data_IF_694637133692
#
_entry.id   IF_694637133692
#
_cell.length_a   1.000
_cell.length_b   1.000
_cell.length_c   1.000
_cell.angle_alpha   90.00
_cell.angle_beta   90.00
_cell.angle_gamma   90.00
#
_symmetry.space_group_name_H-M   'P 1'
#
loop_
_entity.id
_entity.type
_entity.pdbx_description
1 polymer ?
#
# COMPACT_ATOMS: atom_id res chain seq x y z
N UNK A 1 -6.94 11.33 -1.61
CA UNK A 1 -6.63 10.38 -0.62
C UNK A 1 -5.16 9.91 -0.59
N UNK A 2 -4.50 9.75 0.00
CA UNK A 2 -2.89 9.37 -0.37
C UNK A 2 -3.13 7.50 -0.34
N UNK A 3 -3.06 7.28 -1.76
CA UNK A 3 -2.92 5.96 -1.64
C UNK A 3 -1.51 5.28 -1.76
N UNK A 4 -1.67 3.80 -1.00
CA UNK A 4 -0.16 3.55 -1.33
C UNK A 4 -0.23 1.79 -1.14
N UNK A 5 0.29 1.27 -1.95
CA UNK A 5 0.10 -0.67 -2.04
C UNK A 5 1.46 -1.05 -1.55
N UNK A 6 1.30 -2.16 -0.88
CA UNK A 6 2.49 -3.02 -0.77
C UNK A 6 2.15 -4.79 -1.45
N UNK A 7 3.13 -5.10 -1.24
CA UNK A 7 2.75 -6.95 -1.46
C UNK A 7 3.95 -7.46 -0.38
N UNK A 8 3.29 -8.16 0.49
CA UNK A 8 3.37 -9.35 1.36
C UNK A 8 3.42 -10.84 1.59
N UNK A 9 4.17 -11.66 1.63
CA UNK A 9 3.46 -13.14 2.45
C UNK A 9 2.99 -12.77 3.97
N UNK A 10 2.17 -13.83 4.50
CA UNK A 10 2.36 -13.30 5.93
C UNK A 10 3.07 -13.23 6.76
N UNK A 11 3.99 -13.83 6.61
CA UNK A 11 5.18 -13.83 7.65
C UNK A 11 6.11 -12.57 7.61
N UNK A 12 5.79 -11.59 6.53
CA UNK A 12 6.43 -10.32 6.41
C UNK A 12 5.32 -9.32 7.23
N UNK A 13 4.25 -9.73 7.73
CA UNK A 13 2.88 -8.99 7.90
C UNK A 13 3.46 -8.48 9.24
N UNK A 14 4.37 -8.48 10.18
CA UNK A 14 4.68 -7.67 11.65
C UNK A 14 5.58 -6.66 11.06
N UNK A 15 6.51 -7.01 9.72
CA UNK A 15 7.46 -5.72 9.09
C UNK A 15 6.55 -4.28 8.75
N UNK A 16 5.51 -5.02 7.94
CA UNK A 16 4.66 -4.18 7.17
C UNK A 16 3.81 -3.11 8.26
N UNK A 17 3.23 -4.03 9.19
CA UNK A 17 2.78 -3.16 10.94
C UNK A 17 3.63 -2.42 10.99
N UNK A 18 4.92 -2.23 11.23
CA UNK A 18 5.95 -1.20 11.98
C UNK A 18 5.97 -0.26 10.54
N UNK A 19 5.99 -0.54 9.40
CA UNK A 19 6.27 0.63 8.58
C UNK A 19 4.74 1.43 8.44
N UNK A 20 3.52 0.53 8.63
CA UNK A 20 2.16 1.33 8.33
C UNK A 20 2.41 2.35 9.67
N UNK A 21 2.87 1.97 11.39
CA UNK A 21 2.93 2.79 12.58
C UNK A 21 4.10 3.55 12.21
N UNK A 22 4.54 3.52 11.30
CA UNK A 22 6.10 4.93 10.85
C UNK A 22 5.56 6.00 10.09
N UNK A 23 4.82 5.17 9.50
CA UNK A 23 3.89 6.36 8.11
C UNK A 23 2.84 7.41 8.85
N UNK A 24 2.54 6.58 9.65
CA UNK A 24 1.54 7.28 10.21
C UNK A 24 2.29 8.56 11.63
N UNK A 25 2.59 8.16 12.45
CA UNK A 25 3.57 8.74 13.16
C UNK A 25 4.42 9.23 12.93
N UNK A 26 5.00 9.81 11.71
CA UNK A 26 5.64 10.52 11.05
C UNK A 26 4.99 11.45 10.09
N UNK A 27 3.24 11.90 10.25
CA UNK A 27 2.93 12.33 9.34
C UNK A 27 2.37 13.51 10.17
N UNK A 28 2.38 14.85 9.87
CA UNK A 28 2.33 16.24 10.20
C UNK A 28 0.69 16.24 10.57
N UNK A 29 0.25 16.92 11.63
CA UNK A 29 -1.44 17.08 11.99
C UNK A 29 -1.92 17.92 11.42
N UNK A 30 -1.49 19.16 10.74
CA UNK A 30 -1.27 20.41 10.29
C UNK A 30 -2.10 20.62 8.50
N UNK A 31 -2.69 19.47 8.24
CA UNK A 31 -3.48 19.89 6.99
C UNK A 31 -4.44 19.45 6.82
N UNK A 32 -5.72 19.57 5.71
CA UNK A 32 -7.02 19.00 5.66
C UNK A 32 -6.52 17.18 5.47
N UNK A 33 -7.24 16.72 6.30
CA UNK A 33 -6.59 14.76 6.29
C UNK A 33 -7.08 14.53 5.64
N UNK A 34 -6.94 14.55 4.37
CA UNK A 34 -6.71 13.55 3.25
C UNK A 34 -6.77 11.94 4.11
N UNK A 35 -6.98 10.92 4.02
CA UNK A 35 -6.67 9.61 4.28
C UNK A 35 -5.09 9.21 3.52
N UNK A 36 -5.18 8.34 4.46
CA UNK A 36 -4.26 7.27 3.45
C UNK A 36 -4.84 6.22 3.49
N UNK A 37 -5.03 5.95 2.18
CA UNK A 37 -5.76 4.48 1.50
C UNK A 37 -4.49 3.03 1.48
N UNK A 38 -4.35 2.54 2.47
CA UNK A 38 -3.14 0.82 2.53
C UNK A 38 -4.39 0.47 1.83
N UNK A 39 -3.14 -0.67 0.51
CA UNK A 39 -3.77 -1.27 -0.06
C UNK A 39 -2.78 -2.66 -0.27
N UNK A 40 -2.74 -3.66 0.19
CA UNK A 40 -1.64 -4.98 0.84
C UNK A 40 -2.38 -5.90 -0.11
N UNK A 41 -1.46 -6.49 -0.79
CA UNK A 41 -1.81 -7.83 -1.92
C UNK A 41 -0.59 -9.23 -1.05
N UNK A 42 -1.87 -10.07 -0.83
CA UNK A 42 -0.85 -11.20 -0.23
C UNK A 42 -1.65 -12.27 -1.25
N UNK A 43 -0.50 -13.35 -0.72
CA UNK A 43 -1.00 -14.53 -1.54
C UNK A 43 -1.97 -15.20 -0.44
N UNK A 44 -1.68 -15.29 0.88
CA UNK A 44 -2.63 -15.80 1.87
C UNK A 44 -2.09 -15.19 2.95
N UNK A 45 -3.35 -15.22 3.83
CA UNK A 45 -3.28 -14.54 5.10
C UNK A 45 -4.28 -15.07 6.06
N UNK A 46 -4.47 -15.80 7.72
CA UNK A 46 -4.81 -16.32 8.52
C UNK A 46 -6.18 -15.13 9.01
N UNK A 47 -6.93 -15.68 9.51
CA UNK A 47 -8.02 -14.86 10.15
C UNK A 47 -7.50 -14.16 11.11
N UNK A 48 -6.30 -15.00 12.42
CA UNK A 48 -5.93 -14.21 13.24
C UNK A 48 -4.98 -12.92 12.58
N UNK A 49 -4.39 -13.03 11.69
CA UNK A 49 -3.40 -11.79 11.08
C UNK A 49 -4.14 -10.70 10.85
N UNK A 50 -5.38 -11.38 9.86
CA UNK A 50 -5.92 -9.69 9.34
C UNK A 50 -7.11 -9.26 10.50
N UNK A 51 -7.24 -10.14 11.74
CA UNK A 51 -7.83 -9.20 13.12
C UNK A 51 -6.94 -8.27 13.77
N UNK A 52 -5.80 -8.90 13.62
CA UNK A 52 -4.27 -7.77 14.46
C UNK A 52 -4.04 -6.71 13.52
N UNK A 53 -4.21 -6.51 12.07
CA UNK A 53 -4.26 -5.21 10.83
C UNK A 53 -5.41 -4.45 11.21
N UNK A 54 -6.65 -5.02 11.03
CA UNK A 54 -8.00 -4.47 11.68
C UNK A 54 -7.36 -3.81 12.65
N UNK A 55 -7.27 -4.21 13.87
CA UNK A 55 -7.08 -3.68 15.06
C UNK A 55 -6.10 -2.79 15.10
N UNK A 56 -4.97 -2.90 14.40
CA UNK A 56 -3.44 -2.00 14.20
C UNK A 56 -4.39 -0.50 13.36
N UNK A 57 -5.25 -1.20 12.62
CA UNK A 57 -5.70 0.50 11.76
C UNK A 57 -6.74 1.26 12.51
N UNK A 58 -7.38 0.58 13.40
CA UNK A 58 -8.75 1.15 14.28
C UNK A 58 -7.73 2.04 15.01
N UNK A 59 -6.05 1.77 15.71
CA UNK A 59 -5.38 2.63 16.82
C UNK A 59 -4.67 3.72 15.66
N UNK A 60 -4.52 3.70 14.40
CA UNK A 60 -3.51 4.42 13.96
C UNK A 60 -4.27 5.70 12.98
N UNK A 61 -5.40 5.25 13.08
CA UNK A 61 -7.09 5.83 12.66
C UNK A 61 -7.20 7.66 13.80
N UNK A 62 -6.90 6.59 15.04
CA UNK A 62 -6.93 7.70 16.13
C UNK A 62 -5.76 8.73 16.04
N UNK A 63 -4.88 8.52 15.53
CA UNK A 63 -3.90 9.55 15.16
C UNK A 63 -3.67 10.35 13.95
N UNK A 64 -4.32 9.76 12.90
CA UNK A 64 -4.52 9.96 11.03
C UNK A 64 -5.26 9.24 10.83
N UNK A 65 -6.45 9.71 10.06
CA UNK A 65 -7.49 8.79 9.45
C UNK A 65 -6.38 7.97 8.53
N UNK A 66 -7.16 6.62 8.52
CA UNK A 66 -6.37 5.96 7.40
C UNK A 66 -7.34 4.81 7.12
N UNK A 67 -7.00 3.74 5.96
CA UNK A 67 -7.90 2.42 5.58
C UNK A 67 -7.00 1.89 5.52
N UNK A 68 -7.15 0.24 5.14
CA UNK A 68 -6.74 -0.84 5.00
C UNK A 68 -7.54 -1.79 4.27
N UNK A 69 -7.00 -1.90 2.86
CA UNK A 69 -7.75 -3.19 2.30
C UNK A 69 -6.42 -4.09 1.68
N UNK A 70 -7.06 -5.17 2.04
CA UNK A 70 -6.51 -6.90 1.80
C UNK A 70 -6.68 -7.23 0.46
N UNK A 71 -6.30 -7.35 -0.32
CA UNK A 71 -6.43 -8.34 -1.91
C UNK A 71 -5.65 -9.54 -1.42
N UNK A 72 -6.46 -10.99 -1.82
CA UNK A 72 -5.68 -12.07 -1.56
C UNK A 72 -5.45 -12.37 -3.05
N UNK A 73 -4.47 -12.36 -3.71
CA UNK A 73 -4.29 -12.65 -5.03
C UNK A 73 -4.13 -14.07 -5.07
N UNK A 74 -4.76 -14.85 -6.29
CA UNK A 74 -5.03 -16.14 -7.08
C UNK A 74 -4.09 -16.19 -7.61
N UNK A 75 -2.99 -17.19 -7.43
CA UNK A 75 -1.82 -17.78 -8.55
C UNK A 75 -2.15 -17.94 -9.91
N UNK A 76 -3.05 -18.43 -10.39
CA UNK A 76 -3.76 -18.88 -11.06
C UNK A 76 -3.14 -18.02 -12.68
N UNK A 77 -3.74 -16.50 -12.39
CA UNK A 77 -3.04 -15.70 -13.41
C UNK A 77 -1.65 -15.75 -13.70
N UNK A 78 -1.07 -15.74 -13.25
CA UNK A 78 0.51 -16.04 -13.21
C UNK A 78 0.62 -17.83 -13.92
N UNK A 79 0.46 -18.89 -13.15
CA UNK A 79 0.11 -20.09 -13.64
C UNK A 79 -0.13 -20.10 -15.11
N UNK A 80 -1.26 -19.42 -15.40
CA UNK A 80 -2.03 -19.66 -16.95
C UNK A 80 -0.96 -19.46 -17.92
N UNK A 81 -0.14 -18.45 -17.29
CA UNK A 81 0.84 -17.81 -18.52
C UNK A 81 2.68 -18.95 -18.16
N UNK A 82 2.97 -19.46 -17.60
CA UNK A 82 3.74 -20.19 -17.40
C UNK A 82 4.86 -19.31 -16.83
N UNK A 83 4.77 -18.44 -15.58
CA UNK A 83 5.51 -17.63 -15.60
C UNK A 83 6.77 -18.30 -14.33
N UNK A 84 8.04 -17.64 -14.72
CA UNK A 84 9.11 -18.36 -12.86
C UNK A 84 8.73 -18.32 -11.82
N UNK A 85 8.51 -18.96 -10.62
CA UNK A 85 8.19 -18.88 -9.53
C UNK A 85 9.51 -18.48 -8.85
N UNK A 86 9.33 -17.40 -7.96
CA UNK A 86 10.79 -17.40 -7.20
C UNK A 86 10.52 -17.94 -5.78
N UNK A 87 11.23 -18.87 -5.30
CA UNK A 87 11.28 -19.24 -4.10
C UNK A 87 9.66 -19.92 -3.95
N UNK A 88 9.31 -20.58 -4.88
CA UNK A 88 8.03 -21.60 -4.75
C UNK A 88 6.61 -20.54 -4.94
N UNK A 89 6.67 -19.54 -5.21
CA UNK A 89 5.59 -18.40 -5.41
C UNK A 89 5.71 -17.19 -6.31
N UNK A 90 4.57 -16.78 -6.34
CA UNK A 90 4.43 -15.77 -7.37
C UNK A 90 4.41 -14.49 -6.87
N UNK A 91 5.03 -13.67 -5.96
CA UNK A 91 4.94 -12.90 -4.76
C UNK A 91 4.96 -11.88 -5.78
N UNK A 92 6.39 -12.13 -6.55
CA UNK A 92 7.39 -10.81 -7.28
C UNK A 92 6.41 -10.40 -8.39
N UNK A 93 5.47 -10.97 -8.77
CA UNK A 93 4.96 -10.15 -9.87
C UNK A 93 3.55 -9.65 -9.50
N UNK A 94 3.24 -9.36 -7.94
CA UNK A 94 2.38 -8.87 -7.39
C UNK A 94 1.96 -7.22 -7.99
N UNK A 95 3.05 -6.59 -7.67
CA UNK A 95 2.86 -5.73 -8.06
C UNK A 95 2.71 -4.80 -8.95
N UNK A 96 2.85 -5.81 -10.51
CA UNK A 96 2.25 -5.92 -11.43
C UNK A 96 0.53 -5.87 -11.21
N UNK A 97 -0.13 -6.33 -10.61
CA UNK A 97 -1.38 -6.43 -10.62
C UNK A 97 -2.08 -5.19 -9.92
N UNK A 98 -1.01 -4.10 -9.09
CA UNK A 98 -1.86 -2.89 -8.05
C UNK A 98 -2.53 -2.21 -9.04
N UNK A 99 -2.22 -2.02 -10.55
CA UNK A 99 -3.13 -0.66 -11.12
C UNK A 99 -4.53 -1.81 -11.25
N UNK A 100 -4.48 -3.00 -11.45
CA UNK A 100 -5.83 -3.49 -12.00
C UNK A 100 -6.64 -3.96 -10.47
N UNK A 101 -6.59 -3.60 -9.63
CA UNK A 101 -6.80 -3.73 -8.32
C UNK A 101 -7.39 -2.82 -7.70
N UNK A 102 -6.56 -1.81 -7.52
CA UNK A 102 -6.88 -0.40 -6.76
C UNK A 102 -8.52 0.10 -7.64
N UNK A 103 -9.13 0.77 -7.01
CA UNK A 103 -10.11 1.19 -7.28
C UNK A 103 -9.82 2.93 -9.00
N UNK A 104 -10.74 2.72 -9.79
CA UNK A 104 -10.78 3.67 -10.63
C UNK A 104 -10.64 5.26 -10.75
N UNK A 105 -10.88 5.54 -9.44
CA UNK A 105 -10.59 6.85 -8.39
C UNK A 105 -9.29 7.25 -7.91
N UNK A 106 -8.97 5.84 -7.72
CA UNK A 106 -7.17 6.25 -7.21
C UNK A 106 -6.21 6.39 -8.81
N UNK A 107 -6.10 7.76 -8.95
CA UNK A 107 -5.01 8.31 -9.80
C UNK A 107 -3.89 8.57 -9.86
N UNK A 108 -3.38 7.72 -8.47
CA UNK A 108 -1.83 7.93 -7.78
C UNK A 108 -1.69 7.00 -7.19
N UNK A 109 -0.78 6.16 -6.91
CA UNK A 109 -0.32 5.66 -6.10
C UNK A 109 1.70 5.34 -6.04
N UNK A 110 1.77 5.26 -4.61
CA UNK A 110 2.72 5.17 -4.27
C UNK A 110 3.01 3.38 -3.73
N UNK A 111 4.01 2.73 -4.39
CA UNK A 111 4.32 1.38 -3.86
C UNK A 111 5.66 1.25 -3.46
N UNK A 112 5.35 0.46 -2.17
CA UNK A 112 6.75 0.54 -1.29
C UNK A 112 7.03 -0.95 -0.68
N UNK A 113 7.91 -1.27 -0.08
CA UNK A 113 8.51 -2.63 0.24
C UNK A 113 8.33 -2.25 1.84
N UNK A 114 7.96 -3.63 2.41
CA UNK A 114 7.26 -3.86 3.37
C UNK A 114 8.44 -3.73 4.92
N UNK A 115 9.14 -3.93 4.35
CA UNK A 115 10.76 -3.78 5.36
C UNK A 115 11.27 -2.51 5.37
N UNK A 116 11.03 -1.49 4.97
CA UNK A 116 11.07 -0.17 4.48
C UNK A 116 11.03 0.59 5.96
N UNK A 117 10.91 1.54 6.27
CA UNK A 117 11.33 2.21 7.46
C UNK A 117 10.80 3.63 7.55
N UNK A 118 9.62 4.77 7.91
CA UNK A 118 9.33 6.05 7.23
C UNK A 118 9.70 6.78 8.18
N UNK A 119 10.60 7.87 8.10
CA UNK A 119 11.15 8.60 8.88
C UNK A 119 10.55 10.19 8.79
N UNK A 120 9.80 10.69 7.70
CA UNK A 120 9.12 11.80 7.43
C UNK A 120 7.77 11.54 6.96
N UNK A 121 7.18 12.95 6.40
CA UNK A 121 5.59 13.20 6.29
C UNK A 121 5.78 12.70 4.77
N UNK A 122 5.41 11.42 4.53
CA UNK A 122 5.07 10.65 2.78
C UNK A 122 4.05 11.48 1.84
N UNK A 123 3.25 12.66 2.73
CA UNK A 123 2.18 13.56 1.91
C UNK A 123 3.09 14.30 1.05
N UNK A 124 4.48 14.57 1.08
CA UNK A 124 5.73 15.42 0.83
C UNK A 124 5.46 14.93 -0.44
N UNK A 125 5.86 13.86 -1.09
CA UNK A 125 6.24 13.25 -1.89
C UNK A 125 4.72 13.12 -3.13
N UNK A 126 3.97 13.38 -2.48
CA UNK A 126 2.19 12.85 -3.26
C UNK A 126 2.15 14.11 -3.96
N UNK A 127 2.12 15.63 -2.85
CA UNK A 127 2.22 17.03 -2.91
C UNK A 127 3.77 17.18 -4.20
N UNK A 128 4.48 16.82 -4.68
CA UNK A 128 5.63 17.25 -5.44
C UNK A 128 5.37 16.05 -7.19
N UNK A 129 4.96 15.15 -7.03
CA UNK A 129 4.67 14.13 -7.93
C UNK A 129 3.58 15.40 -8.51
N UNK A 130 2.37 15.60 -8.12
CA UNK A 130 1.45 15.85 -8.19
C UNK A 130 1.73 17.22 -8.93
N UNK A 131 2.86 18.50 -8.30
CA UNK A 131 2.95 19.90 -8.79
C UNK A 131 3.58 19.18 -10.27
N UNK A 132 4.30 18.42 -10.55
CA UNK A 132 5.21 18.07 -11.56
C UNK A 132 4.49 17.40 -12.62
N UNK A 133 3.47 16.70 -12.28
CA UNK A 133 1.89 16.48 -13.38
C UNK A 133 1.36 17.64 -14.02
N UNK A 134 1.13 17.99 -12.69
CA UNK A 134 0.07 19.83 -13.21
C UNK A 134 0.99 20.78 -14.02
N UNK A 135 2.42 20.82 -13.96
CA UNK A 135 3.26 21.90 -14.49
C UNK A 135 3.59 21.28 -16.00
N UNK A 136 2.64 20.03 -16.35
CA UNK A 136 2.82 19.70 -17.80
C UNK A 136 1.08 19.86 -18.24
N UNK A 137 0.88 21.32 -18.24
CA UNK A 137 -0.37 21.54 -19.39
C UNK A 137 0.08 21.61 -20.90
N UNK A 138 -0.19 20.17 -21.20
CA UNK A 138 0.07 20.38 -22.91
C UNK A 138 -0.72 21.10 -23.42
N UNK A 139 0.01 22.55 -23.80
CA UNK A 139 -0.16 23.52 -24.72
C UNK A 139 -0.56 22.21 -26.27
N UNK A 140 -1.96 22.46 -26.06
CA UNK A 140 -2.47 22.33 -27.21
C UNK A 140 -2.08 23.73 -28.52
#
# INVERSE_FOLDING_TARGET
MYAIAFNANEKYIPYFAVLLTSIIHNTRQDFNKEPYSFHLLVDKISQQTREKLENLILELSKIYPCTLKIHVVKEDIFAKYNLPQLNGNYLAYYRLLVGSLLEKEIKSVFYLDVDMLVLGDLREIFTHIDNVRGGGAFVE
#
